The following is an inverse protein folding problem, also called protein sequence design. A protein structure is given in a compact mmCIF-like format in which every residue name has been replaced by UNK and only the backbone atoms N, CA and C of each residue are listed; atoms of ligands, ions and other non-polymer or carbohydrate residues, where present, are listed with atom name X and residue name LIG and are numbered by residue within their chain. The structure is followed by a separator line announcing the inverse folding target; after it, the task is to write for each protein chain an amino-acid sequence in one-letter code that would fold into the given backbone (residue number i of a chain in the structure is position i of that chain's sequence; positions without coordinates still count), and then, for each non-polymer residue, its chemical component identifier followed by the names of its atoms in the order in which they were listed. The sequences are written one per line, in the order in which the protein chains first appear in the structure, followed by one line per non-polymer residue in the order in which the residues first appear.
data_IF_938995454702
#
_entry.id   IF_938995454702
#
_cell.length_a   1.000
_cell.length_b   1.000
_cell.length_c   1.000
_cell.angle_alpha   90.00
_cell.angle_beta   90.00
_cell.angle_gamma   90.00
#
_symmetry.space_group_name_H-M   'P 1'
#
loop_
_entity.id
_entity.type
_entity.pdbx_description
1 polymer ?
#
# COMPACT_ATOMS: atom_id res chain seq x y z
N UNK A 1 25.31 1.26 18.14
CA UNK A 1 24.57 0.17 18.31
C UNK A 1 23.58 -0.21 17.64
N UNK A 2 22.93 -0.96 16.93
CA UNK A 2 22.38 -1.39 16.15
C UNK A 2 20.80 -1.29 17.02
N UNK A 3 19.65 -0.53 16.88
CA UNK A 3 18.63 -0.85 17.13
C UNK A 3 17.74 -2.43 17.27
N UNK A 4 17.90 -3.33 18.14
CA UNK A 4 17.06 -4.40 18.24
C UNK A 4 15.63 -4.04 17.50
N UNK A 5 15.17 -3.56 16.70
CA UNK A 5 13.76 -3.25 16.39
C UNK A 5 13.72 -4.04 15.57
N UNK A 6 12.73 -5.31 15.89
CA UNK A 6 12.02 -6.19 15.32
C UNK A 6 11.48 -5.68 13.91
N UNK A 7 12.28 -6.81 12.90
CA UNK A 7 11.76 -6.31 11.06
C UNK A 7 10.33 -6.40 11.09
N UNK A 8 9.41 -5.40 11.05
CA UNK A 8 8.45 -5.74 10.17
C UNK A 8 8.13 -6.61 9.34
N UNK A 9 6.82 -7.49 9.38
CA UNK A 9 6.60 -8.77 8.89
C UNK A 9 5.03 -8.71 8.38
N UNK A 10 4.19 -7.87 8.64
CA UNK A 10 2.91 -7.62 8.50
C UNK A 10 2.84 -5.94 8.16
N UNK A 11 1.38 -5.30 7.36
CA UNK A 11 1.40 -4.48 7.62
C UNK A 11 -0.49 -3.91 7.38
N UNK A 12 -1.07 -3.04 7.88
CA UNK A 12 -2.23 -2.74 7.36
C UNK A 12 -2.52 -1.82 5.92
N UNK A 13 -3.35 -2.32 5.25
CA UNK A 13 -3.36 -1.76 3.80
C UNK A 13 -5.11 -1.34 3.47
N UNK A 14 -4.80 -0.62 3.00
CA UNK A 14 -6.30 -0.33 1.87
C UNK A 14 -5.86 -0.88 0.52
N UNK A 15 -6.59 -1.72 0.41
CA UNK A 15 -7.17 -2.08 -1.26
C UNK A 15 -7.85 -1.66 -1.95
N UNK A 16 -6.76 -1.32 -3.24
CA UNK A 16 -7.67 -0.94 -4.09
C UNK A 16 -8.78 -1.65 -4.69
N UNK A 17 -9.56 -1.29 -5.20
CA UNK A 17 -11.07 -2.38 -5.27
C UNK A 17 -11.25 -1.25 -6.91
N UNK A 18 -11.17 -0.28 -7.65
CA UNK A 18 -11.03 0.47 -8.31
C UNK A 18 -10.96 -0.43 -9.48
N UNK A 19 -11.84 -0.91 -10.21
CA UNK A 19 -11.05 -2.08 -11.53
C UNK A 19 -10.50 -0.83 -12.84
N UNK A 20 -11.09 0.10 -12.82
CA UNK A 20 -9.81 1.10 -13.94
C UNK A 20 -8.79 1.44 -13.10
N UNK A 21 -9.28 1.65 -12.53
CA UNK A 21 -7.35 1.93 -11.79
C UNK A 21 -6.23 0.57 -11.74
N UNK A 22 -6.95 -0.79 -11.37
CA UNK A 22 -6.30 -1.50 -11.49
C UNK A 22 -5.32 -2.10 -13.07
N UNK A 23 -6.82 -1.72 -13.88
CA UNK A 23 -6.59 -1.87 -15.15
C UNK A 23 -5.20 -0.80 -15.54
N UNK A 24 -5.39 0.54 -15.17
CA UNK A 24 -4.53 1.11 -15.88
C UNK A 24 -3.14 0.80 -15.19
N UNK A 25 -2.46 0.77 -14.12
CA UNK A 25 -1.55 0.56 -13.46
C UNK A 25 -0.92 -1.19 -14.52
N UNK A 26 -1.88 -1.80 -14.56
CA UNK A 26 -1.36 -3.40 -15.09
C UNK A 26 -1.23 -2.97 -16.73
N UNK A 27 -1.80 -2.31 -17.55
CA UNK A 27 -1.44 -1.89 -19.06
C UNK A 27 -0.02 -0.85 -18.41
N UNK A 28 0.60 -0.37 -17.69
CA UNK A 28 1.59 0.68 -17.20
C UNK A 28 2.44 -0.36 -16.61
N UNK A 29 2.05 -1.47 -16.36
CA UNK A 29 3.16 -2.40 -16.15
C UNK A 29 3.94 -3.23 -17.46
N UNK A 30 2.78 -3.96 -17.89
CA UNK A 30 2.44 -4.75 -19.41
C UNK A 30 3.77 -3.95 -20.39
N UNK A 31 3.28 -2.36 -20.48
CA UNK A 31 3.99 -1.43 -21.55
C UNK A 31 5.41 -1.35 -20.95
N UNK A 32 5.48 -1.45 -19.75
CA UNK A 32 7.39 -1.38 -19.02
C UNK A 32 7.75 -2.67 -19.31
N UNK A 33 7.46 -4.07 -18.84
CA UNK A 33 7.86 -5.50 -19.53
C UNK A 33 8.11 -5.57 -20.72
N UNK A 34 7.14 -5.18 -21.65
CA UNK A 34 7.53 -4.87 -22.94
C UNK A 34 8.63 -4.43 -23.70
N UNK A 35 8.81 -3.15 -22.97
CA UNK A 35 10.10 -2.35 -23.03
C UNK A 35 11.29 -3.16 -22.26
N UNK A 36 11.34 -3.54 -21.23
CA UNK A 36 12.13 -4.53 -20.41
C UNK A 36 11.71 -5.65 -20.05
N UNK A 37 12.21 -6.53 -20.63
CA UNK A 37 11.60 -8.21 -20.30
C UNK A 37 12.13 -8.61 -18.77
N UNK A 38 13.29 -7.69 -18.62
CA UNK A 38 13.96 -8.62 -17.09
C UNK A 38 13.17 -7.82 -15.71
N UNK A 39 12.34 -6.84 -16.08
CA UNK A 39 11.67 -6.34 -14.86
C UNK A 39 10.22 -7.21 -14.21
N UNK A 40 9.76 -8.14 -15.21
CA UNK A 40 8.80 -9.21 -14.93
C UNK A 40 8.57 -9.46 -13.88
N UNK A 41 9.80 -9.96 -13.47
CA UNK A 41 9.60 -10.86 -11.68
C UNK A 41 9.63 -9.71 -10.82
N UNK A 42 9.53 -8.28 -11.12
CA UNK A 42 9.48 -7.72 -9.93
C UNK A 42 8.51 -6.86 -10.11
N UNK A 43 7.41 -6.92 -11.16
CA UNK A 43 5.91 -6.40 -11.01
C UNK A 43 5.31 -7.13 -10.16
N UNK A 44 4.41 -6.15 -9.48
CA UNK A 44 3.36 -6.19 -8.52
C UNK A 44 2.16 -7.22 -9.75
N UNK A 45 0.88 -8.10 -9.08
CA UNK A 45 0.28 -8.21 -9.69
C UNK A 45 -0.95 -7.71 -9.17
N UNK A 46 -2.11 -7.08 -9.91
CA UNK A 46 -3.08 -6.90 -9.99
C UNK A 46 -3.97 -7.08 -8.38
N UNK A 47 -3.43 -8.09 -7.84
CA UNK A 47 -4.08 -8.50 -6.25
C UNK A 47 -3.59 -7.71 -4.96
N UNK A 48 -2.19 -7.73 -5.49
CA UNK A 48 -1.00 -6.95 -4.75
C UNK A 48 -1.00 -5.53 -4.55
N UNK A 49 -1.49 -4.93 -5.34
CA UNK A 49 -1.85 -2.98 -5.52
C UNK A 49 -2.72 -2.81 -4.00
N UNK A 50 -1.75 -2.15 -3.20
CA UNK A 50 -2.82 -1.50 -1.83
C UNK A 50 -1.79 -0.32 -1.93
N UNK A 51 -2.29 0.70 -0.80
CA UNK A 51 -1.95 1.62 -0.06
C UNK A 51 -1.29 0.86 1.35
N UNK A 52 -0.17 1.12 1.96
CA UNK A 52 0.01 0.85 3.07
C UNK A 52 -0.08 2.02 3.55
N UNK A 53 -0.96 1.40 5.16
CA UNK A 53 -1.16 2.15 6.14
C UNK A 53 -0.12 2.69 7.11
N UNK A 54 0.44 1.29 7.63
CA UNK A 54 1.05 1.07 8.59
C UNK A 54 1.88 -0.70 9.13
N UNK A 55 3.11 0.00 9.25
CA UNK A 55 4.02 -1.73 9.03
C UNK A 55 3.95 -2.28 10.06
N UNK A 56 4.16 -3.28 10.93
CA UNK A 56 3.70 -3.77 12.28
C UNK A 56 5.03 -5.29 12.23
N UNK A 57 5.07 -5.37 13.28
CA UNK A 57 5.92 -6.59 13.55
C UNK A 57 5.26 -7.50 14.40
N UNK A 58 4.88 -8.44 13.87
CA UNK A 58 4.12 -9.22 14.58
C UNK A 58 4.88 -11.05 14.97
N UNK A 59 5.17 -11.08 16.56
CA UNK A 59 6.11 -12.46 16.57
C UNK A 59 4.92 -13.96 16.36
N UNK A 60 4.10 -14.28 16.72
CA UNK A 60 2.93 -14.81 17.25
C UNK A 60 2.01 -15.11 17.05
N UNK A 61 0.97 -15.82 17.13
CA UNK A 61 -0.69 -15.83 17.16
C UNK A 61 -1.10 -14.50 18.17
N UNK A 62 -0.72 -14.70 19.23
CA UNK A 62 -1.36 -13.33 20.05
C UNK A 62 -1.07 -12.44 19.82
N UNK A 63 -0.41 -11.73 18.69
CA UNK A 63 0.30 -10.67 18.34
C UNK A 63 -0.74 -10.39 17.17
N UNK A 64 -1.15 -11.36 16.19
CA UNK A 64 -1.51 -11.25 15.15
C UNK A 64 -3.45 -11.43 15.41
N UNK A 65 -3.31 -11.72 16.67
CA UNK A 65 -4.89 -11.60 16.96
C UNK A 65 -4.98 -10.10 18.12
N UNK A 66 -4.31 -9.87 18.48
CA UNK A 66 -4.62 -8.14 19.17
C UNK A 66 -4.15 -7.40 18.14
N UNK A 67 -3.36 -7.44 16.78
CA UNK A 67 -3.71 -6.55 15.82
C UNK A 67 -5.11 -6.30 15.13
N UNK A 68 -5.33 -7.73 15.05
CA UNK A 68 -6.91 -7.56 14.45
C UNK A 68 -7.80 -7.01 15.05
N UNK A 69 -7.58 -7.12 16.50
CA UNK A 69 -8.47 -6.46 17.36
C UNK A 69 -8.13 -4.97 17.13
N UNK A 70 -7.30 -4.62 17.06
CA UNK A 70 -7.19 -3.28 17.09
C UNK A 70 -7.57 -2.27 16.22
N UNK A 71 -6.87 -3.03 15.03
CA UNK A 71 -7.61 -2.51 13.62
C UNK A 71 -9.01 -2.42 13.61
N UNK A 72 -10.08 -3.50 14.51
CA UNK A 72 -11.71 -3.35 14.84
C UNK A 72 -12.01 -2.40 15.48
N UNK A 73 -11.40 -2.02 16.59
CA UNK A 73 -11.61 -1.26 17.32
C UNK A 73 -11.20 0.07 16.69
N UNK A 74 -10.07 0.55 16.16
CA UNK A 74 -10.07 1.78 15.39
C UNK A 74 -10.90 1.93 14.29
N UNK A 75 -12.07 0.96 13.89
CA UNK A 75 -12.86 1.37 12.89
C UNK A 75 -13.39 2.49 12.86
N UNK A 76 -14.34 3.29 13.71
CA UNK A 76 -14.96 4.40 13.73
C UNK A 76 -14.10 5.40 14.00
N UNK A 77 -12.82 5.34 14.32
CA UNK A 77 -12.05 6.72 13.81
C UNK A 77 -11.45 6.69 12.68
N UNK A 78 -10.78 5.18 12.32
CA UNK A 78 -10.28 5.71 10.80
C UNK A 78 -11.52 6.16 9.85
N UNK A 79 -13.16 5.75 10.15
CA UNK A 79 -13.83 6.01 8.97
C UNK A 79 -14.34 7.73 9.27
N UNK A 80 -14.14 8.55 10.72
CA UNK A 80 -14.37 9.63 10.83
C UNK A 80 -12.90 10.25 9.82
N UNK A 81 -11.69 9.87 9.82
CA UNK A 81 -10.48 10.38 9.54
C UNK A 81 -10.53 10.12 8.06
N UNK A 82 -11.07 9.44 7.20
CA UNK A 82 -11.38 9.33 5.87
C UNK A 82 -11.58 10.33 5.04
N UNK A 83 -10.20 11.18 3.95
CA UNK A 83 -10.81 12.07 3.27
C UNK A 83 -12.21 12.18 2.22
N UNK A 84 -12.89 13.03 2.28
CA UNK A 84 -14.01 13.29 1.56
C UNK A 84 -13.72 13.75 0.48
N UNK A 85 -12.85 13.85 -0.06
CA UNK A 85 -12.33 14.25 -1.57
C UNK A 85 -11.94 12.74 -2.22
N UNK A 86 -12.07 12.95 -3.56
CA UNK A 86 -11.91 11.27 -4.12
C UNK A 86 -9.61 11.73 -4.32
N UNK A 87 -9.22 10.29 -3.48
CA UNK A 87 -7.64 10.25 -4.22
C UNK A 87 -7.39 10.41 -5.45
N UNK A 88 -6.22 10.54 -6.29
CA UNK A 88 -5.93 10.35 -7.44
C UNK A 88 -4.73 10.03 -7.48
N UNK A 89 -4.69 9.22 -8.41
CA UNK A 89 -3.56 8.21 -8.86
C UNK A 89 -3.00 8.99 -9.65
N UNK A 90 -1.73 9.82 -9.67
CA UNK A 90 -0.76 10.40 -10.68
C UNK A 90 0.42 10.48 -10.28
N UNK A 91 1.47 10.23 -11.30
CA UNK A 91 2.63 10.34 -11.38
C UNK A 91 3.60 8.97 -10.90
N UNK A 92 4.59 8.95 -10.62
CA UNK A 92 5.58 7.93 -10.19
C UNK A 92 6.41 8.10 -9.82
N UNK A 93 6.54 8.08 -8.54
CA UNK A 93 7.68 8.04 -7.74
C UNK A 93 8.60 6.74 -7.23
N UNK A 94 9.85 7.02 -6.20
CA UNK A 94 10.80 5.71 -5.68
C UNK A 94 10.58 6.00 -4.27
N UNK A 95 10.84 4.82 -4.13
CA UNK A 95 11.31 4.34 -2.58
C UNK A 95 12.28 4.35 -1.69
N UNK A 96 13.55 4.73 -1.80
CA UNK A 96 14.91 4.49 -1.46
C UNK A 96 15.47 4.12 -3.24
N UNK A 97 15.30 5.19 -4.25
CA UNK A 97 15.27 4.18 -5.51
C UNK A 97 15.54 3.02 -6.10
N UNK A 98 14.87 1.84 -5.11
CA UNK A 98 14.79 0.58 -5.08
C UNK A 98 13.19 0.01 -5.96
N UNK A 99 12.25 0.46 -5.10
CA UNK A 99 10.84 0.16 -5.29
C UNK A 99 9.74 1.45 -6.25
N UNK A 100 9.49 1.12 -6.95
CA UNK A 100 9.04 2.14 -7.84
C UNK A 100 7.00 2.38 -7.67
N UNK A 101 6.54 3.53 -6.74
CA UNK A 101 5.29 3.60 -6.20
C UNK A 101 4.43 4.52 -7.30
N UNK A 102 3.44 4.54 -7.25
CA UNK A 102 2.52 5.37 -8.12
C UNK A 102 2.65 6.56 -7.02
N UNK A 103 2.40 7.97 -7.49
CA UNK A 103 2.19 9.03 -6.53
C UNK A 103 0.41 9.43 -6.82
N UNK A 104 0.25 9.88 -5.45
CA UNK A 104 -1.16 9.96 -4.95
C UNK A 104 -1.09 11.59 -4.77
N UNK A 105 -2.01 12.48 -6.05
CA UNK A 105 -2.56 14.13 -5.44
C UNK A 105 -3.85 13.41 -4.76
N UNK A 106 -3.60 14.57 -3.44
CA UNK A 106 -4.59 14.81 -2.43
C UNK A 106 -5.21 16.20 -1.92
N UNK A 107 -6.37 16.22 -1.65
CA UNK A 107 -6.68 17.19 -1.24
C UNK A 107 -6.65 17.06 0.63
N UNK A 108 -6.14 18.64 1.17
CA UNK A 108 -5.45 18.41 2.61
C UNK A 108 -7.32 18.48 3.29
N UNK A 109 -8.04 17.35 3.31
CA UNK A 109 -9.10 17.02 3.85
C UNK A 109 -9.17 16.08 4.89
N UNK A 110 -8.53 14.86 5.08
CA UNK A 110 -8.31 14.01 5.99
C UNK A 110 -8.50 14.91 7.49
N UNK A 111 -9.31 14.16 8.29
CA UNK A 111 -9.88 14.64 9.66
C UNK A 111 -9.18 14.22 10.51
#
# INVERSE_FOLDING_TARGET
MASNAVRANYFYCVRLTNPAIRTAIQDALEWMVDKEPQYKNFCYTPEMIHVTLCEVALQNEEDISRAAEALKSSESVLRQNLPSSALTIKGITTFNNIVMIADVEYQEDFR
#
